data_IF_302559266420
#
_entry.id   IF_302559266420
#
_cell.length_a   1.000
_cell.length_b   1.000
_cell.length_c   1.000
_cell.angle_alpha   90.00
_cell.angle_beta   90.00
_cell.angle_gamma   90.00
#
_symmetry.space_group_name_H-M   'P 1'
#
loop_
_entity.id
_entity.type
_entity.pdbx_description
1 polymer ?
#
# COMPACT_ATOMS: atom_id res chain seq x y z
N UNK A 1 -0.89 -30.48 1.64
CA UNK A 1 -1.38 -29.18 0.64
C UNK A 1 -3.08 -28.70 0.77
N UNK A 2 -3.23 -27.89 1.12
CA UNK A 2 -4.46 -27.15 1.88
C UNK A 2 -4.96 -26.49 0.65
N UNK A 3 -6.44 -27.25 0.23
CA UNK A 3 -6.97 -26.74 -0.83
C UNK A 3 -7.31 -25.25 -0.61
N UNK A 4 -6.41 -24.29 -1.33
CA UNK A 4 -6.60 -22.99 -1.60
C UNK A 4 -8.80 -22.61 -1.88
N UNK A 5 -9.07 -22.36 -0.45
CA UNK A 5 -10.66 -21.53 -0.93
C UNK A 5 -10.74 -20.73 -2.12
N UNK A 6 -10.83 -20.99 -2.74
CA UNK A 6 -10.52 -19.95 -4.13
C UNK A 6 -12.50 -19.41 -4.48
N UNK A 7 -13.43 -19.40 -3.26
CA UNK A 7 -14.41 -18.96 -3.12
C UNK A 7 -14.00 -17.18 -2.51
N UNK A 8 -15.15 -16.15 -3.42
CA UNK A 8 -14.82 -14.94 -3.24
C UNK A 8 -15.33 -14.86 -1.49
N UNK A 9 -14.34 -13.83 -1.10
CA UNK A 9 -14.38 -13.32 0.23
C UNK A 9 -15.12 -12.40 0.31
N UNK A 10 -16.04 -12.54 1.14
CA UNK A 10 -17.27 -10.96 0.75
C UNK A 10 -17.57 -10.46 2.47
N UNK A 11 -17.11 -9.23 2.36
CA UNK A 11 -17.30 -8.23 4.25
C UNK A 11 -18.16 -7.42 3.72
N UNK A 12 -19.10 -7.75 4.65
CA UNK A 12 -20.35 -6.26 4.17
C UNK A 12 -19.37 -5.56 5.56
N UNK A 13 -19.58 -4.31 4.95
CA UNK A 13 -19.29 -2.98 5.42
C UNK A 13 -20.49 -2.66 6.97
N UNK A 14 -19.74 -2.07 7.83
CA UNK A 14 -20.57 -1.95 9.24
C UNK A 14 -21.17 -0.16 8.86
N UNK A 15 -22.47 -0.04 9.91
CA UNK A 15 -22.70 0.89 9.68
C UNK A 15 -21.61 2.44 9.78
N UNK A 16 -20.48 2.11 10.47
CA UNK A 16 -19.32 3.53 10.45
C UNK A 16 -18.73 3.37 9.37
N UNK A 17 -18.77 2.06 8.81
CA UNK A 17 -17.81 2.28 7.74
C UNK A 17 -18.75 2.77 6.88
N UNK A 18 -19.84 2.58 6.31
CA UNK A 18 -20.47 3.42 5.38
C UNK A 18 -20.65 4.71 5.49
N UNK A 19 -20.37 5.47 6.24
CA UNK A 19 -20.40 6.89 6.49
C UNK A 19 -18.83 6.99 5.98
N UNK A 20 -17.84 6.63 5.72
CA UNK A 20 -16.75 6.76 5.10
C UNK A 20 -16.41 6.69 3.76
N UNK A 21 -17.70 5.79 3.07
CA UNK A 21 -17.53 5.46 1.75
C UNK A 21 -17.60 6.62 0.91
N UNK A 22 -17.85 8.26 1.02
CA UNK A 22 -17.84 9.86 0.30
C UNK A 22 -16.69 9.87 0.68
N UNK A 23 -15.74 9.75 1.34
CA UNK A 23 -14.72 10.51 1.88
C UNK A 23 -14.08 10.71 0.54
N UNK A 24 -12.91 11.16 0.39
CA UNK A 24 -11.47 11.18 -0.54
C UNK A 24 -10.93 9.74 -0.44
N UNK A 25 -9.77 9.08 -0.90
CA UNK A 25 -9.20 8.44 -0.63
C UNK A 25 -7.75 9.30 0.79
N UNK A 26 -7.51 8.39 1.69
CA UNK A 26 -6.86 8.40 2.81
C UNK A 26 -5.01 8.84 1.25
N UNK A 27 -4.38 9.53 1.50
CA UNK A 27 -2.73 9.32 0.74
C UNK A 27 -2.04 9.92 1.77
N UNK A 28 -1.06 9.20 1.43
CA UNK A 28 0.50 9.03 2.26
C UNK A 28 1.61 9.17 1.34
N UNK A 29 2.66 9.58 1.85
CA UNK A 29 3.56 9.41 1.12
C UNK A 29 5.14 9.08 2.17
N UNK A 30 5.87 8.50 1.63
CA UNK A 30 6.86 8.27 2.10
C UNK A 30 8.19 7.97 1.60
N UNK A 31 8.97 9.47 2.01
CA UNK A 31 10.59 9.44 1.29
C UNK A 31 11.40 8.67 1.87
N UNK A 32 12.78 7.85 0.75
CA UNK A 32 13.80 6.91 0.97
C UNK A 32 14.63 7.83 0.47
N UNK A 33 15.79 7.77 0.99
CA UNK A 33 17.23 8.62 0.38
C UNK A 33 17.82 7.16 0.17
N UNK A 34 18.48 7.06 -1.32
CA UNK A 34 19.75 6.24 -1.21
C UNK A 34 20.84 6.31 -0.49
N UNK A 35 21.10 5.25 0.12
CA UNK A 35 22.63 5.43 1.37
C UNK A 35 24.13 5.34 0.54
N UNK A 36 24.10 6.18 -0.49
CA UNK A 36 24.96 6.65 -1.55
C UNK A 36 25.68 7.57 -1.04
N UNK A 37 26.40 8.14 -0.33
CA UNK A 37 26.89 9.18 -0.10
C UNK A 37 28.14 9.85 -1.09
N UNK A 38 28.34 8.59 -1.99
CA UNK A 38 29.20 9.35 -2.90
C UNK A 38 28.61 9.66 -4.13
N UNK A 39 29.05 10.73 -4.39
CA UNK A 39 28.99 11.31 -5.84
C UNK A 39 29.42 10.94 -6.92
N UNK A 40 30.40 10.19 -6.80
CA UNK A 40 30.90 8.79 -8.14
C UNK A 40 30.00 8.20 -8.56
N UNK A 41 28.47 8.02 -8.39
CA UNK A 41 27.67 6.58 -8.91
C UNK A 41 26.96 7.65 -9.82
N UNK A 42 26.87 7.05 -11.25
CA UNK A 42 26.43 7.73 -12.17
C UNK A 42 25.06 7.74 -12.12
N UNK A 43 23.64 8.58 -12.70
CA UNK A 43 22.15 8.71 -12.55
C UNK A 43 22.22 6.72 -13.24
N UNK A 44 22.91 6.51 -14.22
CA UNK A 44 22.76 4.88 -14.42
C UNK A 44 22.50 4.35 -13.25
N UNK A 45 24.01 4.01 -12.04
CA UNK A 45 23.78 2.84 -11.68
C UNK A 45 22.39 3.25 -10.70
N UNK A 46 22.34 4.14 -10.22
CA UNK A 46 21.31 4.55 -9.54
C UNK A 46 19.98 4.16 -9.59
N UNK A 47 19.53 4.42 -10.89
CA UNK A 47 18.12 4.13 -11.88
C UNK A 47 18.54 2.23 -11.84
N UNK A 48 19.47 1.73 -12.54
CA UNK A 48 19.87 0.20 -12.67
C UNK A 48 19.42 -0.33 -10.86
N UNK A 49 19.93 -0.19 -9.73
CA UNK A 49 19.65 -0.33 -8.71
C UNK A 49 18.46 -0.01 -8.38
N UNK A 50 17.40 0.63 -8.41
CA UNK A 50 16.40 0.96 -8.18
C UNK A 50 15.27 -0.15 -8.85
N UNK A 51 15.78 -0.48 -10.29
CA UNK A 51 14.89 -1.32 -10.89
C UNK A 51 15.27 -2.56 -10.66
N UNK A 52 16.42 -3.10 -10.30
CA UNK A 52 16.76 -4.57 -10.32
C UNK A 52 16.77 -5.02 -8.56
N UNK A 53 16.77 -3.86 -7.40
CA UNK A 53 17.09 -4.30 -6.13
C UNK A 53 15.43 -3.67 -5.51
N UNK A 54 15.60 -2.83 -5.56
CA UNK A 54 14.34 -2.26 -4.59
C UNK A 54 13.29 -2.31 -5.19
N UNK A 55 12.51 -2.29 -6.78
CA UNK A 55 11.25 -2.63 -7.44
C UNK A 55 11.12 -3.74 -6.82
N UNK A 56 11.70 -5.05 -7.38
CA UNK A 56 11.52 -6.41 -6.98
C UNK A 56 11.33 -6.74 -5.67
N UNK A 57 11.83 -5.99 -4.55
CA UNK A 57 12.20 -6.45 -3.06
C UNK A 57 10.80 -5.89 -2.58
N UNK A 58 10.04 -4.38 -2.77
CA UNK A 58 8.83 -4.10 -2.59
C UNK A 58 7.92 -4.80 -3.14
N UNK A 59 7.93 -5.48 -4.45
CA UNK A 59 6.70 -5.87 -4.91
C UNK A 59 6.70 -6.99 -4.40
N UNK A 60 7.52 -7.92 -3.97
CA UNK A 60 7.95 -9.60 -3.08
C UNK A 60 7.39 -9.38 -2.14
N UNK A 61 8.04 -8.43 -0.86
CA UNK A 61 7.25 -8.30 0.28
C UNK A 61 6.24 -7.57 0.23
N UNK A 62 5.23 -6.73 -1.06
CA UNK A 62 3.93 -6.10 -0.98
C UNK A 62 2.93 -7.72 -0.67
N UNK A 63 3.67 -8.45 -1.88
CA UNK A 63 2.57 -9.77 -2.44
C UNK A 63 2.06 -10.94 -1.09
N UNK A 64 3.21 -10.78 -0.33
CA UNK A 64 3.76 -11.57 0.93
C UNK A 64 2.56 -10.86 2.10
N UNK A 65 2.66 -9.78 2.21
CA UNK A 65 2.20 -8.84 2.85
C UNK A 65 0.81 -8.88 3.09
N UNK A 66 0.67 -8.87 1.59
CA UNK A 66 -1.00 -8.81 1.04
C UNK A 66 -1.79 -9.58 1.73
N UNK A 67 -0.88 -11.21 1.54
CA UNK A 67 -1.71 -12.70 2.05
C UNK A 67 -2.74 -12.36 3.43
N UNK A 68 -1.97 -11.46 4.38
CA UNK A 68 -2.36 -11.47 5.41
C UNK A 68 -3.42 -10.47 5.35
N UNK A 69 -3.67 -9.50 4.70
CA UNK A 69 -4.60 -8.36 4.52
C UNK A 69 -5.17 -8.25 3.28
N UNK A 70 -5.89 -9.59 2.68
CA UNK A 70 -6.69 -9.77 1.76
C UNK A 70 -8.14 -8.79 0.96
N UNK A 71 -8.41 -7.88 2.30
CA UNK A 71 -9.62 -7.20 1.91
C UNK A 71 -8.84 -5.56 1.65
N UNK A 72 -7.30 -5.61 1.64
CA UNK A 72 -6.65 -4.48 0.94
C UNK A 72 -6.44 -4.94 -0.83
N UNK A 73 -6.58 -6.39 -0.96
CA UNK A 73 -6.55 -6.68 -2.53
C UNK A 73 -8.30 -6.38 -3.40
N UNK A 74 -8.93 -6.68 -1.64
CA UNK A 74 -10.11 -6.32 -2.74
C UNK A 74 -10.61 -5.04 -3.31
N UNK A 75 -12.09 -5.14 -3.39
CA UNK A 75 -12.76 -3.64 -3.75
C UNK A 75 -14.07 -3.93 -3.15
N UNK A 76 -14.03 -2.42 -3.09
CA UNK A 76 -15.55 -2.13 -2.61
C UNK A 76 -16.66 -2.30 -3.94
N UNK A 77 -17.67 -2.34 -3.79
CA UNK A 77 -18.97 -2.86 -4.66
C UNK A 77 -19.96 -2.77 -4.29
N UNK A 78 -21.23 -2.20 -5.44
CA UNK A 78 -22.30 -1.77 -5.11
C UNK A 78 -23.01 -2.91 -5.61
N UNK A 79 -23.53 -3.78 -4.90
CA UNK A 79 -24.33 -5.16 -5.65
C UNK A 79 -26.01 -4.29 -5.83
N UNK A 80 -26.27 -4.73 -7.48
CA UNK A 80 -27.35 -3.84 -7.44
C UNK A 80 -28.79 -4.77 -6.59
N UNK A 81 -28.51 -5.84 -6.14
CA UNK A 81 -29.03 -6.67 -4.79
C UNK A 81 -29.31 -6.12 -3.40
N UNK A 82 -28.13 -5.21 -3.11
CA UNK A 82 -27.96 -5.10 -1.67
C UNK A 82 -27.98 -3.40 -1.94
N UNK A 83 -28.87 -2.78 -0.80
CA UNK A 83 -28.67 -1.45 -0.23
C UNK A 83 -27.60 -0.91 -0.09
N UNK A 84 -26.28 -2.07 0.66
CA UNK A 84 -25.10 -1.84 1.00
C UNK A 84 -24.00 -2.06 -0.25
N UNK A 85 -23.19 -1.08 -0.02
CA UNK A 85 -21.55 -1.64 -0.62
C UNK A 85 -21.40 -2.82 0.58
N UNK A 86 -20.38 -3.52 -0.32
CA UNK A 86 -19.87 -4.43 0.27
C UNK A 86 -18.05 -4.77 0.14
N UNK A 87 -17.13 -5.32 0.77
CA UNK A 87 -15.90 -5.30 0.38
C UNK A 87 -16.15 -6.95 -0.34
N UNK A 88 -15.43 -6.99 -1.28
CA UNK A 88 -15.33 -8.00 -2.27
C UNK A 88 -13.99 -8.50 -2.62
N UNK A 89 -13.24 -9.77 -2.16
CA UNK A 89 -12.27 -9.83 -2.88
C UNK A 89 -12.49 -11.11 -3.86
N UNK A 90 -12.09 -11.07 -5.45
CA UNK A 90 -12.12 -12.02 -6.10
C UNK A 90 -10.77 -12.68 -6.25
N UNK A 91 -10.33 -14.24 -6.91
CA UNK A 91 -9.67 -14.28 -7.19
C UNK A 91 -9.06 -13.52 -8.31
N UNK A 92 -7.85 -13.39 -8.99
CA UNK A 92 -7.57 -12.55 -9.42
C UNK A 92 -7.46 -10.83 -9.30
N UNK A 93 -7.82 -10.71 -8.26
CA UNK A 93 -7.61 -9.01 -7.47
C UNK A 93 -6.45 -8.52 -7.56
N UNK A 94 -6.00 -7.30 -7.58
CA UNK A 94 -4.31 -7.02 -7.21
C UNK A 94 -4.47 -5.18 -6.82
N UNK A 95 -3.87 -5.07 -6.12
CA UNK A 95 -3.77 -4.14 -5.72
C UNK A 95 -2.32 -3.52 -7.51
N UNK A 96 -3.10 -2.22 -7.65
CA UNK A 96 -2.20 -1.09 -8.59
C UNK A 96 -0.79 -0.98 -8.15
N UNK A 97 0.27 -1.22 -8.85
CA UNK A 97 1.45 -0.71 -8.85
C UNK A 97 2.34 0.04 -9.67
N UNK A 98 2.21 0.89 -9.34
CA UNK A 98 3.12 1.95 -10.78
C UNK A 98 4.01 2.34 -10.25
N UNK A 99 5.39 2.49 -11.01
CA UNK A 99 6.54 2.94 -11.26
C UNK A 99 6.85 4.26 -11.79
N UNK A 100 6.88 5.28 -11.09
CA UNK A 100 7.23 6.65 -12.17
C UNK A 100 8.91 6.65 -11.98
N UNK A 101 9.42 8.43 -12.30
CA UNK A 101 10.31 9.01 -12.51
C UNK A 101 10.47 10.29 -12.10
N UNK A 102 10.53 11.20 -11.56
CA UNK A 102 10.56 12.49 -11.39
C UNK A 102 12.11 13.09 -11.53
N UNK A 103 11.67 14.17 -12.48
CA UNK A 103 13.28 15.06 -12.90
C UNK A 103 13.24 16.12 -11.99
N UNK A 104 11.89 16.79 -12.21
CA UNK A 104 11.98 18.41 -11.97
C UNK A 104 11.49 18.51 -10.96
N UNK A 105 11.12 17.53 -9.63
CA UNK A 105 10.70 17.65 -8.21
C UNK A 105 11.48 17.72 -7.27
N UNK A 106 11.94 18.92 -6.31
CA UNK A 106 12.42 18.88 -5.11
C UNK A 106 12.30 18.19 -4.50
N UNK A 107 12.86 17.05 -4.14
CA UNK A 107 12.74 16.04 -3.03
C UNK A 107 13.02 16.51 -1.75
N UNK A 108 14.39 16.57 -1.40
CA UNK A 108 14.74 17.48 -0.04
C UNK A 108 13.77 18.56 0.29
N UNK A 109 12.94 19.32 -0.22
CA UNK A 109 11.76 19.92 0.05
C UNK A 109 10.81 19.33 0.27
N UNK A 110 10.16 18.44 -0.65
CA UNK A 110 9.25 17.60 -0.19
C UNK A 110 9.47 16.72 1.00
N UNK A 111 10.16 16.37 1.11
CA UNK A 111 11.26 15.51 2.14
C UNK A 111 11.25 15.97 3.52
N UNK A 112 11.08 17.34 3.33
CA UNK A 112 11.65 18.35 4.73
C UNK A 112 10.26 18.35 5.58
N UNK A 113 10.59 18.21 6.96
CA UNK A 113 9.20 18.37 8.00
C UNK A 113 9.19 20.34 8.18
N UNK A 114 7.89 20.08 8.29
CA UNK A 114 7.66 21.79 8.39
C UNK A 114 7.31 22.47 7.41
N UNK A 115 7.67 22.21 6.05
CA UNK A 115 7.85 22.65 4.82
C UNK A 115 6.23 22.83 3.96
N UNK A 116 5.52 24.05 4.00
CA UNK A 116 4.31 23.83 3.61
C UNK A 116 4.43 23.07 1.75
N UNK A 117 3.70 21.64 1.35
CA UNK A 117 3.76 21.45 0.07
C UNK A 117 2.54 22.13 -0.21
N UNK A 118 2.39 22.41 -1.80
CA UNK A 118 1.36 22.63 -2.37
C UNK A 118 0.73 21.31 -2.53
N UNK A 119 -0.71 20.83 -2.48
CA UNK A 119 -1.12 20.02 -2.67
C UNK A 119 -1.50 19.64 -4.47
N UNK A 120 -0.56 20.83 -4.88
CA UNK A 120 -0.50 20.22 -6.71
C UNK A 120 0.90 19.97 -7.15
N UNK A 121 2.10 19.83 -5.95
CA UNK A 121 3.06 19.62 -6.03
C UNK A 121 3.30 17.69 -5.69
N UNK A 122 2.43 17.14 -5.14
CA UNK A 122 2.25 16.06 -4.50
C UNK A 122 1.23 14.56 -4.66
N UNK A 123 0.31 15.50 -5.71
CA UNK A 123 -0.47 15.05 -6.23
C UNK A 123 0.06 13.78 -7.36
N UNK A 124 1.57 14.39 -8.05
CA UNK A 124 1.88 13.15 -9.13
C UNK A 124 2.42 12.18 -7.89
N UNK A 125 3.12 12.28 -7.18
CA UNK A 125 3.46 11.28 -6.03
C UNK A 125 2.57 10.53 -5.94
N UNK A 126 1.06 10.45 -5.59
CA UNK A 126 0.59 9.59 -4.99
C UNK A 126 -0.02 8.98 -6.20
N UNK A 127 -0.89 7.57 -6.45
CA UNK A 127 -1.49 7.25 -7.55
C UNK A 127 -3.05 6.92 -6.97
N UNK A 128 -3.72 8.10 -8.47
CA UNK A 128 -5.34 7.24 -7.89
C UNK A 128 -5.73 6.00 -8.01
N UNK A 129 -6.58 6.17 -6.99
CA UNK A 129 -7.94 4.86 -6.99
C UNK A 129 -8.61 4.88 -8.15
N UNK A 130 -8.48 3.14 -8.67
CA UNK A 130 -9.63 3.31 -9.58
C UNK A 130 -11.49 3.33 -8.97
N UNK A 131 -12.22 4.63 -9.53
CA UNK A 131 -13.35 4.04 -8.86
C UNK A 131 -14.54 3.83 -10.57
N UNK A 132 -15.47 3.21 -10.51
CA UNK A 132 -16.55 3.24 -11.18
C UNK A 132 -17.80 3.43 -10.16
N UNK A 133 -18.74 3.48 -10.92
CA UNK A 133 -20.25 3.63 -10.12
C UNK A 133 -20.42 2.51 -9.27
N UNK A 134 -19.57 0.78 -9.92
CA UNK A 134 -20.08 -0.68 -9.19
C UNK A 134 -18.92 -0.91 -8.75
N UNK A 135 -17.58 -0.65 -8.85
CA UNK A 135 -16.70 -0.95 -7.47
C UNK A 135 -15.76 0.33 -7.78
N UNK A 136 -14.87 0.19 -6.81
CA UNK A 136 -13.90 1.25 -6.26
C UNK A 136 -12.62 0.05 -6.16
N UNK A 137 -11.46 0.33 -6.09
CA UNK A 137 -10.15 -0.34 -5.53
C UNK A 137 -9.49 0.69 -3.99
N UNK A 138 -9.53 -0.68 -3.08
CA UNK A 138 -8.98 -0.32 -1.73
C UNK A 138 -8.01 0.45 -1.52
N UNK A 139 -6.56 -0.28 -2.20
CA UNK A 139 -5.11 0.14 -2.13
C UNK A 139 -5.09 0.04 -3.75
N UNK A 140 -4.06 1.54 -3.69
CA UNK A 140 -2.81 1.49 -4.89
C UNK A 140 -1.82 1.84 -4.16
N UNK A 141 -0.62 1.39 -5.08
CA UNK A 141 0.81 2.10 -4.78
C UNK A 141 1.56 2.70 -5.89
N UNK A 142 2.23 3.66 -5.82
CA UNK A 142 2.90 4.46 -6.55
C UNK A 142 4.46 4.43 -5.77
N UNK A 143 5.51 3.95 -6.80
CA UNK A 143 6.97 4.00 -6.19
C UNK A 143 7.61 5.17 -7.53
N UNK A 144 7.70 5.94 -7.42
CA UNK A 144 8.96 7.28 -7.91
C UNK A 144 9.66 7.45 -7.70
N UNK A 145 10.77 7.18 -8.71
CA UNK A 145 12.04 7.89 -8.46
C UNK A 145 12.75 8.97 -8.47
N UNK A 146 13.37 9.50 -7.44
CA UNK A 146 14.77 10.90 -7.80
C UNK A 146 16.21 10.00 -8.17
N UNK A 147 16.27 10.26 -9.28
CA UNK A 147 17.79 9.82 -9.66
C UNK A 147 18.48 10.72 -8.89
N UNK A 148 19.60 9.57 -8.25
CA UNK A 148 20.54 10.15 -7.71
C UNK A 148 20.33 10.14 -6.12
N UNK A 149 19.11 10.50 -5.98
CA UNK A 149 18.36 10.81 -4.16
C UNK A 149 17.88 10.27 -3.86
N UNK A 150 16.94 9.60 -4.87
CA UNK A 150 16.32 8.48 -3.78
C UNK A 150 14.52 7.82 -4.45
N UNK A 151 13.93 7.36 -3.74
CA UNK A 151 12.57 7.17 -4.11
C UNK A 151 11.56 7.77 -2.79
N UNK A 152 10.62 7.58 -3.20
CA UNK A 152 8.86 7.97 -2.79
C UNK A 152 7.91 6.73 -3.03
N UNK A 153 7.12 6.43 -1.77
CA UNK A 153 6.23 5.25 -2.01
C UNK A 153 5.43 6.74 -1.37
N UNK A 154 4.00 6.68 -2.70
CA UNK A 154 2.94 7.01 -2.88
C UNK A 154 1.46 6.20 -2.75
N UNK A 155 1.09 6.16 -1.67
CA UNK A 155 -0.13 5.33 -1.04
C UNK A 155 -1.32 6.09 -0.72
N UNK A 156 -2.25 5.51 -1.82
CA UNK A 156 -3.65 5.87 -1.58
C UNK A 156 -4.70 4.98 -1.32
N UNK A 157 -5.79 4.74 -0.49
CA UNK A 157 -6.41 3.91 0.12
C UNK A 157 -7.88 4.30 0.53
N UNK A 158 -8.73 3.69 0.26
CA UNK A 158 -10.08 4.10 0.59
C UNK A 158 -10.82 4.04 1.91
N UNK A 159 -11.08 5.05 2.45
CA UNK A 159 -11.01 5.30 4.15
C UNK A 159 -11.91 4.55 4.74
N UNK A 160 -13.30 4.37 4.16
CA UNK A 160 -14.26 3.03 4.46
C UNK A 160 -13.36 1.50 4.74
N UNK A 161 -12.19 1.19 4.34
CA UNK A 161 -11.92 -0.21 4.67
C UNK A 161 -10.80 -0.57 5.42
N UNK A 162 -10.20 0.80 5.25
CA UNK A 162 -8.63 0.81 6.37
C UNK A 162 -9.06 2.11 7.24
N UNK A 163 -8.61 1.93 8.63
CA UNK A 163 -8.49 3.08 9.67
C UNK A 163 -7.32 2.68 10.40
N UNK A 164 -7.07 4.11 10.54
CA UNK A 164 -5.21 4.26 10.97
C UNK A 164 -4.25 3.06 11.90
N UNK A 165 -5.27 2.03 12.67
CA UNK A 165 -4.63 1.13 12.94
C UNK A 165 -4.22 -0.02 11.92
N UNK A 166 -5.35 -0.33 11.81
CA UNK A 166 -5.12 -1.08 10.36
C UNK A 166 -3.77 -1.11 9.53
N UNK A 167 -4.04 -0.04 8.71
CA UNK A 167 -3.07 0.70 7.70
C UNK A 167 -2.00 0.46 8.66
N UNK A 168 -1.37 1.38 9.81
CA UNK A 168 0.16 1.20 10.44
C UNK A 168 0.42 -0.26 10.61
N UNK A 169 -0.32 -1.21 10.98
CA UNK A 169 -0.18 -2.73 11.04
C UNK A 169 0.31 -3.57 9.65
N UNK A 170 -0.46 -2.83 8.30
CA UNK A 170 -0.06 -3.22 7.59
C UNK A 170 1.36 -2.90 6.98
N UNK A 171 1.72 -1.54 7.31
CA UNK A 171 2.93 -0.67 7.08
C UNK A 171 3.90 -1.12 7.36
N UNK A 172 3.70 -1.60 9.09
CA UNK A 172 4.59 -2.12 9.65
C UNK A 172 5.33 -3.93 9.03
N UNK A 173 3.85 -4.62 8.88
CA UNK A 173 4.54 -5.78 8.48
C UNK A 173 5.15 -5.35 7.07
N UNK A 174 4.80 -5.05 5.84
CA UNK A 174 5.27 -4.71 4.19
C UNK A 174 6.52 -4.57 5.24
N UNK A 175 6.77 -3.31 6.34
CA UNK A 175 8.68 -3.18 6.25
C UNK A 175 9.09 -3.99 6.66
N UNK A 176 8.51 -4.84 7.60
CA UNK A 176 9.17 -6.39 8.44
C UNK A 176 9.90 -7.33 7.05
N UNK A 177 8.68 -7.71 6.25
CA UNK A 177 9.01 -8.51 5.31
C UNK A 177 10.18 -8.01 4.15
N UNK A 178 10.08 -6.63 4.03
CA UNK A 178 10.86 -6.36 3.08
C UNK A 178 12.47 -6.28 3.94
N UNK A 179 12.49 -5.79 4.94
CA UNK A 179 13.92 -5.87 5.45
C UNK A 179 14.37 -7.08 5.13
N UNK A 180 13.68 -8.24 5.72
CA UNK A 180 13.52 -9.70 5.66
C UNK A 180 14.35 -10.15 4.42
N UNK A 181 13.60 -9.96 3.49
CA UNK A 181 13.58 -10.24 1.78
C UNK A 181 15.65 -9.54 1.71
N UNK A 182 15.68 -8.60 1.99
CA UNK A 182 16.82 -7.67 1.75
C UNK A 182 18.08 -8.60 2.55
N UNK A 183 18.12 -9.14 3.67
CA UNK A 183 19.38 -9.59 4.48
C UNK A 183 19.25 -11.18 3.71
N UNK A 184 18.79 -11.84 2.79
CA UNK A 184 18.98 -12.98 2.11
C UNK A 184 18.45 -13.97 3.05
N UNK A 185 17.44 -14.00 3.77
CA UNK A 185 16.68 -15.54 4.47
C UNK A 185 16.25 -15.84 3.24
N UNK A 186 16.56 -16.82 3.42
CA UNK A 186 15.73 -18.33 2.53
C UNK A 186 14.23 -18.07 3.07
N UNK A 187 13.74 -18.68 2.23
CA UNK A 187 11.85 -19.40 2.10
C UNK A 187 11.46 -19.54 3.70
N UNK A 188 11.91 -19.35 4.99
CA UNK A 188 11.37 -19.49 6.31
C UNK A 188 10.18 -18.77 6.27
N UNK A 189 8.93 -19.49 6.68
CA UNK A 189 7.59 -19.53 7.07
C UNK A 189 8.17 -17.88 7.55
N UNK A 190 7.63 -16.92 7.24
CA UNK A 190 7.28 -15.43 8.23
C UNK A 190 6.24 -15.64 9.28
N UNK A 191 7.20 -15.78 10.34
CA UNK A 191 6.77 -15.69 11.57
C UNK A 191 5.75 -14.38 11.78
N UNK A 192 4.23 -14.20 11.71
CA UNK A 192 4.16 -12.80 12.40
C UNK A 192 4.40 -12.75 13.41
N UNK A 193 4.51 -11.88 13.71
CA UNK A 193 4.36 -11.35 16.32
C UNK A 193 2.86 -11.14 15.73
N UNK A 194 1.94 -11.80 17.12
CA UNK A 194 0.59 -11.67 16.97
C UNK A 194 0.50 -10.38 17.02
N UNK A 195 1.04 -9.26 17.40
CA UNK A 195 0.41 -7.66 17.36
C UNK A 195 0.65 -7.24 15.69
N UNK A 196 0.81 -7.96 14.58
CA UNK A 196 1.04 -7.68 13.50
C UNK A 196 -0.24 -8.69 12.47
N UNK A 197 -1.11 -9.49 13.39
CA UNK A 197 -2.52 -9.79 12.88
C UNK A 197 -3.35 -8.81 12.46
N UNK A 198 -3.63 -9.04 11.56
CA UNK A 198 -5.21 -8.54 11.21
C UNK A 198 -6.32 -9.12 11.93
N UNK A 199 -7.19 -8.16 13.03
CA UNK A 199 -8.51 -8.71 13.40
C UNK A 199 -9.76 -8.44 12.25
N UNK A 200 -10.42 -9.91 11.99
CA UNK A 200 -11.69 -9.37 10.89
C UNK A 200 -12.85 -9.69 11.47
N UNK A 201 -12.88 -9.72 13.09
CA UNK A 201 -14.05 -10.28 13.75
C UNK A 201 -14.59 -9.15 14.44
N UNK A 202 -15.72 -8.64 13.79
CA UNK A 202 -16.65 -7.30 14.28
C UNK A 202 -17.24 -7.93 15.66
N UNK A 203 -17.39 -9.00 16.04
CA UNK A 203 -17.64 -9.19 17.41
C UNK A 203 -16.93 -9.42 18.47
N UNK A 204 -15.86 -9.22 18.39
CA UNK A 204 -14.65 -8.59 19.68
C UNK A 204 -15.39 -6.96 19.83
N UNK A 205 -15.88 -6.88 20.90
CA UNK A 205 -16.20 -5.48 21.80
C UNK A 205 -14.20 -4.91 21.93
N UNK A 206 -14.83 -3.68 21.56
CA UNK A 206 -13.57 -2.62 22.11
C UNK A 206 -13.75 -2.99 23.43
N UNK A 207 -12.60 -3.16 23.84
CA UNK A 207 -12.76 -3.01 25.24
C UNK A 207 -11.93 -1.93 25.81
N UNK A 208 -12.58 -1.03 26.42
CA UNK A 208 -12.18 0.59 26.66
C UNK A 208 -11.00 0.18 27.66
#
# INVERSE_FOLDING_TARGET
>A
MAATDLSPKSLPLTFFDICWTRLPPSERLFFYEFPFHDHSHSISNTTTFFHSNIIPTLKHSLSLSLQHFLPLVGNLTWPSSSLKPVLEYTHGDAVPFTIAQSIDTDFHRLSSIGILCKATEIHSLVPKLSVSHERSAVLAIQVTLFPNIGFCIGISSHHAVVDGKSFTSFLRLWAHVSKSSSLGGGESPITLPLELKPSYDHRTPIKD
#
